data_IF_694155286298
#
_entry.id   IF_694155286298
#
_cell.length_a   1.000
_cell.length_b   1.000
_cell.length_c   1.000
_cell.angle_alpha   90.00
_cell.angle_beta   90.00
_cell.angle_gamma   90.00
#
_symmetry.space_group_name_H-M   'P 1'
#
loop_
_entity.id
_entity.type
_entity.pdbx_description
1 polymer ?
#
# COMPACT_ATOMS: atom_id res chain seq x y z
N UNK A 1 5.38 -11.84 8.54
CA UNK A 1 5.75 -10.08 8.53
C UNK A 1 4.72 -9.19 8.49
N UNK A 2 4.52 -8.40 9.37
CA UNK A 2 3.34 -7.12 9.81
C UNK A 2 3.37 -6.18 8.88
N UNK A 3 2.49 -5.38 8.70
CA UNK A 3 2.88 -3.87 7.75
C UNK A 3 1.37 -3.08 8.38
N UNK A 4 1.47 -2.28 8.39
CA UNK A 4 0.42 -0.78 8.44
C UNK A 4 -0.32 -0.44 6.85
N UNK A 5 -1.27 -0.42 7.14
CA UNK A 5 -2.19 -0.17 6.16
C UNK A 5 -3.38 0.38 6.46
N UNK A 6 -3.63 1.64 6.21
CA UNK A 6 -4.78 2.46 6.20
C UNK A 6 -5.65 3.05 7.71
N UNK A 7 -4.53 2.81 8.66
CA UNK A 7 -5.03 3.13 10.35
C UNK A 7 -4.46 1.53 11.26
N UNK A 8 -4.22 0.54 10.25
CA UNK A 8 -4.24 -0.51 11.23
C UNK A 8 -2.82 -1.57 10.54
N UNK A 9 -2.54 -2.06 12.00
CA UNK A 9 -1.37 -3.45 11.27
C UNK A 9 -1.52 -4.38 11.06
N UNK A 10 -1.63 -5.23 9.90
CA UNK A 10 -1.98 -6.66 9.80
C UNK A 10 -0.79 -7.12 8.56
N UNK A 11 -0.97 -8.47 8.73
CA UNK A 11 0.26 -9.69 8.16
C UNK A 11 0.04 -8.99 6.32
N UNK A 12 1.24 -9.37 5.78
CA UNK A 12 1.61 -8.86 5.33
C UNK A 12 0.57 -8.89 3.69
N UNK A 13 0.63 -10.66 4.00
CA UNK A 13 -0.80 -11.65 2.98
C UNK A 13 -2.06 -10.78 2.49
N UNK A 14 -2.17 -9.90 3.61
CA UNK A 14 -3.30 -9.51 3.65
C UNK A 14 -3.71 -7.72 3.47
N UNK A 15 -2.42 -7.11 3.31
CA UNK A 15 -2.34 -5.86 2.55
C UNK A 15 -2.64 -5.50 1.30
N UNK A 16 -3.85 -5.63 0.56
CA UNK A 16 -4.31 -5.27 -0.75
C UNK A 16 -4.74 -3.71 -1.10
N UNK A 17 -4.60 -3.68 -2.42
CA UNK A 17 -4.62 -2.42 -2.77
C UNK A 17 -5.37 -2.96 -4.27
N UNK A 18 -6.80 -1.78 -4.78
CA UNK A 18 -7.55 -2.21 -5.66
C UNK A 18 -6.59 -2.04 -7.16
N UNK A 19 -6.97 -3.16 -8.02
CA UNK A 19 -6.07 -3.33 -9.33
C UNK A 19 -6.29 -1.67 -10.03
N UNK A 20 -7.56 -0.69 -9.43
CA UNK A 20 -7.87 0.40 -10.23
C UNK A 20 -7.06 1.50 -9.45
N UNK A 21 -5.99 1.34 -8.69
CA UNK A 21 -5.32 2.15 -7.85
C UNK A 21 -5.06 3.09 -8.86
N UNK A 22 -4.59 4.68 -8.70
CA UNK A 22 -4.26 5.26 -9.59
C UNK A 22 -2.60 5.35 -9.32
N UNK A 23 -1.98 5.30 -8.05
CA UNK A 23 -0.36 4.68 -7.78
C UNK A 23 -0.02 3.71 -8.79
N UNK A 24 -1.14 2.32 -8.97
CA UNK A 24 -0.62 1.21 -9.88
C UNK A 24 -0.76 1.46 -11.24
N UNK A 25 -1.93 2.14 -11.49
CA UNK A 25 -2.15 2.61 -12.78
C UNK A 25 -1.67 3.55 -13.82
N UNK A 26 -1.14 4.49 -12.76
CA UNK A 26 -0.10 5.77 -13.71
C UNK A 26 1.05 5.90 -12.79
N UNK A 27 1.51 5.23 -12.07
CA UNK A 27 2.08 6.04 -11.12
C UNK A 27 2.14 7.07 -10.00
N UNK A 28 0.64 7.48 -9.82
CA UNK A 28 0.62 8.76 -9.02
C UNK A 28 1.09 8.32 -7.60
N UNK A 29 1.82 8.31 -7.56
CA UNK A 29 2.47 8.09 -5.65
C UNK A 29 3.87 8.87 -5.22
N UNK A 30 3.60 8.61 -4.08
CA UNK A 30 5.10 9.13 -3.13
C UNK A 30 5.23 8.29 -2.22
N UNK A 31 6.68 7.96 -2.15
CA UNK A 31 7.53 7.02 -0.78
C UNK A 31 8.25 8.13 -0.46
N UNK A 32 8.97 7.78 1.16
CA UNK A 32 10.02 8.39 1.63
C UNK A 32 11.09 6.87 1.93
N UNK A 33 12.12 7.30 2.38
CA UNK A 33 13.12 6.36 2.69
C UNK A 33 13.85 7.48 3.82
N UNK A 34 14.26 7.04 4.92
CA UNK A 34 14.91 7.45 5.81
C UNK A 34 16.39 6.29 6.30
#
# INVERSE_FOLDING_TARGET
>A
MVVYLNGEYMPAEQAKISPLDRGFLFGDGIYEVT
#
